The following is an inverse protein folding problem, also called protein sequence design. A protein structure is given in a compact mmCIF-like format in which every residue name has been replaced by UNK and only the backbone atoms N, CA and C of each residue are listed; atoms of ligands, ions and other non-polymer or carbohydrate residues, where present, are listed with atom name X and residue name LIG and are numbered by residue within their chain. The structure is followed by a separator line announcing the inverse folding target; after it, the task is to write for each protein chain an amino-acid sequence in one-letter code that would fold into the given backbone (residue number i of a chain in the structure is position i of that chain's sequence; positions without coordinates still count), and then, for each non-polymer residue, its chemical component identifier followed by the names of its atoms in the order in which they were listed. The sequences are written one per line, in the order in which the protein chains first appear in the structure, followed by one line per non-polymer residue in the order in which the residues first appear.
data_IF_991433414816
#
_entry.id   IF_991433414816
#
_cell.length_a   1.000
_cell.length_b   1.000
_cell.length_c   1.000
_cell.angle_alpha   90.00
_cell.angle_beta   90.00
_cell.angle_gamma   90.00
#
_symmetry.space_group_name_H-M   'P 1'
#
loop_
_entity.id
_entity.type
_entity.pdbx_description
1 polymer ?
#
# COMPACT_ATOMS: atom_id res chain seq x y z
N UNK A 1 6.19 1.41 2.17
CA UNK A 1 6.05 1.80 0.45
C UNK A 1 6.47 0.45 -0.15
N UNK A 2 5.23 0.63 -1.14
CA UNK A 2 5.21 -0.78 -2.08
C UNK A 2 4.56 -0.43 -3.48
N UNK A 3 6.00 -1.21 -4.35
CA UNK A 3 5.41 -0.69 -6.28
C UNK A 3 4.82 -2.24 -6.93
N UNK A 4 4.38 -2.29 -7.69
CA UNK A 4 3.71 -3.14 -8.89
C UNK A 4 4.56 -2.52 -10.03
N UNK A 5 5.08 -3.77 -11.18
CA UNK A 5 5.41 -3.37 -12.70
C UNK A 5 6.96 -3.00 -13.00
N UNK A 6 7.95 -3.11 -12.26
CA UNK A 6 8.84 -2.85 -12.16
C UNK A 6 9.55 -3.55 -11.54
N UNK A 7 11.49 -3.92 -12.23
CA UNK A 7 11.38 -3.54 -13.18
C UNK A 7 10.98 -3.73 -14.21
N UNK A 8 9.79 -4.86 -14.65
CA UNK A 8 9.35 -5.46 -15.45
C UNK A 8 7.64 -4.90 -15.82
N UNK A 9 7.72 -3.90 -16.95
CA UNK A 9 6.12 -3.46 -17.37
C UNK A 9 4.92 -4.85 -17.34
N UNK A 10 4.03 -4.06 -16.40
CA UNK A 10 3.32 -5.20 -16.50
C UNK A 10 1.46 -4.47 -15.90
N UNK A 11 0.75 -5.23 -17.39
CA UNK A 11 -0.66 -4.30 -17.10
C UNK A 11 -1.34 -4.81 -16.19
N UNK A 12 -0.82 -5.65 -14.77
CA UNK A 12 -2.00 -6.31 -13.85
C UNK A 12 -1.58 -5.55 -12.55
N UNK A 13 -0.51 -4.25 -12.65
CA UNK A 13 0.08 -4.02 -11.53
C UNK A 13 -0.94 -3.01 -10.74
N UNK A 14 -1.66 -2.66 -11.37
CA UNK A 14 -2.83 -1.89 -10.41
C UNK A 14 -4.04 -3.23 -9.49
N UNK A 15 -4.32 -3.64 -10.61
CA UNK A 15 -4.87 -4.99 -9.94
C UNK A 15 -4.01 -5.34 -8.11
N UNK A 16 -2.60 -5.70 -8.29
CA UNK A 16 -1.92 -6.39 -7.51
C UNK A 16 -1.86 -5.55 -6.43
N UNK A 17 -1.99 -4.35 -6.76
CA UNK A 17 -1.83 -3.23 -5.47
C UNK A 17 -2.96 -2.86 -4.95
N UNK A 18 -3.96 -3.01 -5.73
CA UNK A 18 -5.22 -3.26 -5.09
C UNK A 18 -5.61 -4.17 -3.73
N UNK A 19 -5.26 -5.32 -4.90
CA UNK A 19 -5.90 -6.78 -4.05
C UNK A 19 -4.48 -7.06 -2.46
N UNK A 20 -3.37 -6.05 -2.74
CA UNK A 20 -2.25 -5.92 -1.42
C UNK A 20 -3.00 -5.14 -0.53
N UNK A 21 -3.45 -3.85 -1.01
CA UNK A 21 -4.72 -3.20 -0.56
C UNK A 21 -5.62 -3.57 0.95
N UNK A 22 -6.42 -3.92 -0.34
CA UNK A 22 -7.54 -5.44 0.65
C UNK A 22 -7.09 -5.81 1.52
N UNK A 23 -6.37 -6.77 1.47
CA UNK A 23 -5.60 -7.60 1.83
C UNK A 23 -4.80 -7.44 3.35
N UNK A 24 -4.28 -6.26 3.78
CA UNK A 24 -3.80 -4.99 4.79
C UNK A 24 -4.75 -4.87 5.45
N UNK A 25 -6.17 -4.62 4.67
CA UNK A 25 -6.96 -4.12 5.50
C UNK A 25 -8.00 -4.78 6.14
N UNK A 26 -8.26 -5.72 5.46
CA UNK A 26 -8.83 -6.93 6.50
C UNK A 26 -7.80 -7.60 7.59
N UNK A 27 -6.21 -7.94 7.16
CA UNK A 27 -5.10 -7.97 8.11
C UNK A 27 -5.34 -7.75 9.51
N UNK A 28 -5.70 -5.91 9.51
CA UNK A 28 -5.18 -5.00 10.71
C UNK A 28 -6.62 -5.24 11.55
N UNK A 29 -7.64 -5.52 10.69
CA UNK A 29 -8.97 -6.02 11.86
C UNK A 29 -8.51 -6.70 13.13
N UNK A 30 -7.49 -7.95 12.40
CA UNK A 30 -7.75 -9.23 13.29
C UNK A 30 -5.80 -8.95 14.22
N UNK A 31 -5.64 -7.60 13.95
CA UNK A 31 -4.13 -6.93 14.65
C UNK A 31 -4.28 -6.63 16.32
N UNK A 32 -3.65 -7.48 17.01
CA UNK A 32 -3.52 -6.78 18.44
C UNK A 32 -2.19 -6.29 18.26
N UNK A 33 -2.50 -4.85 19.48
CA UNK A 33 -1.66 -3.99 19.21
C UNK A 33 -0.95 -4.02 20.54
N UNK A 34 0.55 -4.94 20.88
CA UNK A 34 0.86 -5.56 22.05
C UNK A 34 0.72 -5.03 23.43
N UNK A 35 1.64 -3.42 23.01
CA UNK A 35 1.36 -2.60 24.22
C UNK A 35 -0.44 -1.81 24.60
N UNK A 36 -1.08 -2.05 23.00
CA UNK A 36 -2.65 -1.60 23.62
C UNK A 36 -3.38 -2.35 22.35
N UNK A 37 -3.69 -3.56 23.93
CA UNK A 37 -4.51 -4.74 22.88
C UNK A 37 -5.61 -4.22 22.79
N UNK A 38 -5.89 -3.21 23.72
CA UNK A 38 -7.80 -2.63 23.94
C UNK A 38 -7.94 -1.81 22.55
N UNK A 39 -7.18 -1.22 21.85
CA UNK A 39 -7.10 -0.20 20.69
C UNK A 39 -6.97 -0.99 19.16
N UNK A 40 -7.79 -0.61 18.23
CA UNK A 40 -7.60 -1.30 17.13
C UNK A 40 -6.80 -0.49 16.34
N UNK A 41 -5.67 -1.03 15.60
CA UNK A 41 -4.73 -0.31 14.82
C UNK A 41 -5.59 0.02 13.44
N UNK A 42 -5.74 1.05 13.25
CA UNK A 42 -5.95 2.06 12.27
C UNK A 42 -5.16 2.49 11.08
N UNK A 43 -5.65 1.93 9.50
CA UNK A 43 -5.10 1.75 8.65
C UNK A 43 -5.17 2.67 7.76
N UNK A 44 -4.43 3.95 6.98
CA UNK A 44 -4.77 4.45 6.04
C UNK A 44 -4.04 4.32 4.66
N UNK A 45 -4.64 3.69 3.59
CA UNK A 45 -3.80 3.32 2.53
C UNK A 45 -4.03 4.38 1.28
N UNK A 46 -3.41 4.85 0.92
CA UNK A 46 -3.13 6.03 -0.40
C UNK A 46 -2.98 5.16 -1.63
N UNK A 47 -3.53 5.13 -2.97
CA UNK A 47 -2.76 4.58 -4.14
C UNK A 47 -3.14 5.05 -4.68
N UNK A 48 -1.88 4.75 -5.81
CA UNK A 48 -1.57 6.37 -7.02
C UNK A 48 -1.02 5.44 -8.32
N UNK A 49 -1.77 5.56 -9.82
CA UNK A 49 -1.24 4.88 -10.65
C UNK A 49 -0.78 6.13 -11.80
N UNK A 50 0.20 6.12 -12.26
CA UNK A 50 1.14 6.87 -13.11
C UNK A 50 2.35 6.33 -14.07
N UNK A 51 2.75 7.17 -14.86
CA UNK A 51 3.90 6.80 -15.63
C UNK A 51 5.25 7.31 -14.29
N UNK A 52 5.80 6.00 -13.49
CA UNK A 52 6.91 6.59 -12.90
C UNK A 52 8.58 7.27 -13.94
N UNK A 53 8.19 8.50 -13.93
CA UNK A 53 9.99 9.23 -14.14
C UNK A 53 10.79 8.27 -13.35
N UNK A 54 11.63 7.54 -13.43
CA UNK A 54 12.54 7.34 -12.33
C UNK A 54 13.14 8.47 -11.61
N UNK A 55 13.36 10.05 -12.24
CA UNK A 55 13.73 10.73 -10.80
C UNK A 55 13.13 11.41 -10.06
N UNK A 56 11.45 11.20 -10.09
CA UNK A 56 11.01 12.21 -9.34
C UNK A 56 10.28 11.31 -8.02
N UNK A 57 11.03 10.83 -7.31
CA UNK A 57 10.97 9.71 -6.77
C UNK A 57 10.64 10.05 -4.91
N UNK A 58 10.46 11.68 -5.35
CA UNK A 58 10.08 12.43 -4.46
C UNK A 58 8.79 13.47 -4.53
N UNK A 59 8.17 12.55 -4.13
CA UNK A 59 6.27 13.43 -4.09
C UNK A 59 6.51 13.52 -2.97
N UNK A 60 6.63 14.76 -2.30
CA UNK A 60 6.23 14.72 -0.71
C UNK A 60 5.28 14.87 -0.80
N UNK A 61 4.92 14.12 0.57
CA UNK A 61 3.13 13.18 0.68
C UNK A 61 2.23 14.61 1.12
N UNK A 62 1.49 15.18 0.78
CA UNK A 62 0.15 15.26 1.87
C UNK A 62 -1.14 14.55 1.39
#
# INVERSE_FOLDING_TARGET
MVVSGLPERRDDHVSQIAQMSLALSHKVKNFTIRHRPNEQLKLRIRIHSGKRLIYKLFFPLF
#
